data_IF_057295223997
#
_entry.id   IF_057295223997
#
_cell.length_a   1.000
_cell.length_b   1.000
_cell.length_c   1.000
_cell.angle_alpha   90.00
_cell.angle_beta   90.00
_cell.angle_gamma   90.00
#
_symmetry.space_group_name_H-M   'P 1'
#
loop_
_entity.id
_entity.type
_entity.pdbx_description
1 polymer ?
#
# COMPACT_ATOMS: atom_id res chain seq x y z
N UNK A 1 -15.30 -7.26 21.20
CA UNK A 1 -13.60 -8.07 21.84
C UNK A 1 -12.62 -8.03 21.50
N UNK A 2 -10.91 -7.58 22.03
CA UNK A 2 -9.82 -7.64 21.36
C UNK A 2 -9.83 -9.17 21.47
N UNK A 3 -9.52 -9.91 20.15
CA UNK A 3 -8.92 -11.17 19.94
C UNK A 3 -7.39 -10.94 20.61
N UNK A 4 -7.29 -12.23 21.25
CA UNK A 4 -5.38 -11.95 22.13
C UNK A 4 -5.29 -13.19 20.70
N UNK A 5 -4.11 -12.29 20.29
CA UNK A 5 -3.30 -13.23 19.47
C UNK A 5 -2.16 -14.46 20.17
N UNK A 6 -2.61 -15.57 19.75
CA UNK A 6 -1.91 -16.93 20.46
C UNK A 6 -0.18 -16.40 20.50
N UNK A 7 0.70 -15.78 19.47
CA UNK A 7 1.77 -15.53 18.92
C UNK A 7 2.07 -14.58 19.88
N UNK A 8 1.61 -13.57 20.62
CA UNK A 8 1.94 -12.53 21.27
C UNK A 8 2.84 -11.77 20.88
N UNK A 9 2.51 -11.36 19.33
CA UNK A 9 3.66 -10.40 19.23
C UNK A 9 3.50 -8.68 18.90
N UNK A 10 2.89 -8.42 19.51
CA UNK A 10 2.41 -7.18 19.82
C UNK A 10 2.05 -6.13 18.54
N UNK A 11 1.53 -6.95 17.43
CA UNK A 11 0.51 -6.61 16.19
C UNK A 11 -0.67 -6.27 16.41
N UNK A 12 -0.87 -4.90 15.97
CA UNK A 12 -2.48 -4.63 16.24
C UNK A 12 -2.74 -4.94 14.58
N UNK A 13 -4.09 -5.49 14.71
CA UNK A 13 -5.03 -5.71 13.72
C UNK A 13 -6.39 -4.91 13.71
N UNK A 14 -6.73 -4.24 12.35
CA UNK A 14 -7.54 -3.48 12.05
C UNK A 14 -8.68 -4.09 11.07
N UNK A 15 -9.51 -3.44 11.38
CA UNK A 15 -10.50 -3.89 10.27
C UNK A 15 -10.40 -3.17 8.94
N UNK A 16 -10.75 -4.14 7.80
CA UNK A 16 -10.58 -3.22 6.09
C UNK A 16 -11.59 -2.19 6.16
N UNK A 17 -11.92 -0.97 6.29
CA UNK A 17 -12.93 -0.59 5.80
C UNK A 17 -14.42 -1.31 6.49
N UNK A 18 -15.72 -0.86 6.36
CA UNK A 18 -16.83 -1.54 6.67
C UNK A 18 -17.04 -2.86 6.16
N UNK A 19 -15.57 -3.78 6.28
CA UNK A 19 -15.82 -5.24 6.07
C UNK A 19 -15.50 -6.59 7.39
N UNK A 20 -15.89 -7.40 7.34
CA UNK A 20 -15.45 -8.55 8.59
C UNK A 20 -14.01 -8.50 8.54
N UNK A 21 -13.27 -8.48 7.33
CA UNK A 21 -11.71 -8.39 7.61
C UNK A 21 -11.09 -7.88 8.08
N UNK A 22 -9.47 -8.69 8.92
CA UNK A 22 -8.58 -7.87 9.81
C UNK A 22 -7.44 -8.19 8.97
N UNK A 23 -6.69 -7.18 9.01
CA UNK A 23 -5.41 -6.77 8.36
C UNK A 23 -4.78 -6.56 9.57
N UNK A 24 -3.26 -6.51 9.62
CA UNK A 24 -2.49 -6.05 10.35
C UNK A 24 -1.80 -4.74 10.38
N UNK A 25 -1.67 -3.56 10.83
CA UNK A 25 -1.54 -1.82 10.58
C UNK A 25 -0.26 -2.17 10.19
N UNK A 26 0.73 -2.91 10.25
CA UNK A 26 1.76 -2.95 9.08
C UNK A 26 1.90 -3.88 8.05
N UNK A 27 1.34 -4.01 6.49
CA UNK A 27 1.37 -5.07 5.46
C UNK A 27 2.98 -4.61 4.62
N UNK A 28 3.73 -5.79 4.28
CA UNK A 28 4.83 -6.08 3.52
C UNK A 28 4.22 -6.05 1.97
N UNK A 29 4.66 -5.38 1.43
CA UNK A 29 4.69 -4.86 -0.30
C UNK A 29 5.75 -5.35 -0.84
N UNK A 30 5.67 -6.60 -2.38
CA UNK A 30 6.26 -6.60 -3.40
C UNK A 30 7.03 -5.78 -4.22
N UNK A 31 6.22 -4.36 -4.31
CA UNK A 31 7.10 -3.50 -5.19
C UNK A 31 8.18 -3.07 -5.37
N UNK A 32 9.10 -3.24 -6.38
CA UNK A 32 10.69 -3.40 -6.25
C UNK A 32 11.53 -3.86 -5.69
N UNK A 33 11.09 -4.30 -5.09
CA UNK A 33 11.64 -5.56 -3.93
C UNK A 33 11.74 -7.02 -4.60
N UNK A 34 10.58 -7.77 -4.40
CA UNK A 34 10.54 -9.22 -4.41
C UNK A 34 10.30 -9.22 -6.22
N UNK A 35 11.42 -10.77 -6.86
CA UNK A 35 11.45 -10.80 -7.95
C UNK A 35 11.97 -9.51 -9.10
N UNK A 36 12.61 -8.75 -8.06
CA UNK A 36 13.22 -7.26 -8.90
C UNK A 36 14.86 -7.36 -8.20
N UNK A 37 14.93 -6.41 -6.85
CA UNK A 37 15.74 -6.17 -5.83
C UNK A 37 16.23 -7.17 -4.84
N UNK A 38 15.80 -8.25 -4.84
CA UNK A 38 15.85 -9.15 -3.60
C UNK A 38 15.75 -10.44 -4.55
N UNK A 39 16.69 -11.42 -4.49
CA UNK A 39 16.78 -12.69 -4.93
C UNK A 39 15.37 -13.73 -3.82
N UNK A 40 15.40 -14.59 -4.37
CA UNK A 40 14.36 -15.89 -3.67
C UNK A 40 14.27 -15.98 -2.59
N UNK A 41 15.73 -16.45 -1.54
CA UNK A 41 16.17 -16.61 -0.89
C UNK A 41 15.77 -15.29 0.30
N UNK A 42 16.02 -13.81 -0.41
CA UNK A 42 16.34 -13.13 0.76
C UNK A 42 14.68 -12.39 0.58
N UNK A 43 13.87 -13.05 -0.38
CA UNK A 43 12.57 -12.59 -0.04
C UNK A 43 11.72 -13.43 0.68
N UNK A 44 12.40 -14.65 0.73
CA UNK A 44 12.04 -16.11 2.09
C UNK A 44 11.98 -15.33 3.36
N UNK A 45 13.13 -15.13 3.48
CA UNK A 45 13.68 -14.47 4.33
C UNK A 45 12.89 -13.22 5.26
N UNK A 46 12.69 -11.91 4.41
CA UNK A 46 11.59 -11.15 4.77
C UNK A 46 10.29 -11.45 4.98
N UNK A 47 9.70 -12.18 4.08
CA UNK A 47 8.22 -12.60 4.43
C UNK A 47 7.80 -13.51 5.82
N UNK A 48 9.10 -14.56 6.07
CA UNK A 48 8.92 -15.01 7.04
C UNK A 48 9.15 -14.09 8.50
N UNK A 49 10.32 -13.20 8.54
CA UNK A 49 10.54 -11.82 8.91
C UNK A 49 9.15 -11.63 9.54
N UNK A 50 8.71 -10.98 8.63
CA UNK A 50 7.21 -10.17 8.49
C UNK A 50 6.08 -11.15 9.68
N UNK A 51 6.00 -12.29 9.13
CA UNK A 51 4.90 -12.86 9.54
C UNK A 51 5.28 -13.81 11.07
N UNK A 52 6.35 -13.88 11.30
CA UNK A 52 6.82 -13.91 12.80
C UNK A 52 6.81 -12.74 13.87
N UNK A 53 6.61 -11.62 13.01
CA UNK A 53 6.27 -10.48 13.64
C UNK A 53 4.66 -10.17 13.60
N UNK A 54 4.04 -10.87 13.27
CA UNK A 54 2.27 -11.07 13.43
C UNK A 54 2.03 -9.84 11.53
N UNK A 55 2.61 -10.13 11.13
CA UNK A 55 2.41 -9.23 9.71
C UNK A 55 1.59 -10.32 9.07
N UNK A 56 0.52 -10.50 9.19
CA UNK A 56 -0.70 -11.15 8.03
C UNK A 56 -0.84 -10.91 6.54
N UNK A 57 -0.93 -9.47 6.18
CA UNK A 57 -1.15 -8.86 5.27
C UNK A 57 -0.01 -8.57 4.12
N UNK A 58 0.49 -8.92 3.11
CA UNK A 58 0.99 -9.46 1.71
C UNK A 58 0.42 -8.44 0.61
N UNK A 59 0.94 -7.56 0.06
CA UNK A 59 0.65 -7.08 -1.10
C UNK A 59 1.65 -7.40 -2.25
N UNK A 60 0.71 -7.83 -3.50
CA UNK A 60 1.27 -7.49 -4.57
C UNK A 60 0.67 -7.18 -5.88
N UNK A 61 1.13 -7.16 -7.03
CA UNK A 61 0.63 -6.70 -8.24
C UNK A 61 0.71 -7.51 -9.27
N UNK A 62 -0.12 -7.91 -10.47
CA UNK A 62 0.34 -8.44 -11.74
C UNK A 62 1.69 -7.57 -12.41
N UNK A 63 1.60 -6.46 -12.25
CA UNK A 63 2.67 -5.88 -13.25
C UNK A 63 4.07 -5.84 -12.33
N UNK A 64 4.37 -6.08 -11.25
CA UNK A 64 5.26 -6.44 -10.36
C UNK A 64 6.50 -6.97 -10.72
N UNK A 65 7.81 -6.30 -11.46
CA UNK A 65 8.87 -6.88 -11.57
C UNK A 65 8.10 -8.15 -13.12
N UNK A 66 7.04 -7.71 -14.07
CA UNK A 66 6.94 -8.35 -14.98
C UNK A 66 6.48 -9.50 -14.47
N UNK A 67 5.75 -9.81 -13.53
CA UNK A 67 4.84 -10.59 -13.16
C UNK A 67 5.37 -11.67 -11.85
N UNK A 68 6.65 -11.32 -11.92
CA UNK A 68 8.14 -11.90 -11.13
C UNK A 68 7.33 -12.01 -9.67
N UNK A 69 7.40 -10.90 -8.65
CA UNK A 69 6.71 -10.22 -8.30
C UNK A 69 5.65 -11.52 -6.93
N UNK A 70 4.90 -11.67 -7.95
CA UNK A 70 3.82 -12.66 -7.67
C UNK A 70 4.05 -14.42 -7.83
N UNK A 71 5.16 -14.51 -8.85
CA UNK A 71 5.97 -15.89 -8.26
C UNK A 71 6.54 -15.64 -7.33
N UNK A 72 7.11 -15.10 -7.04
CA UNK A 72 8.29 -15.51 -6.27
C UNK A 72 7.85 -15.50 -4.78
N UNK A 73 6.53 -14.71 -4.47
CA UNK A 73 5.47 -14.84 -3.41
C UNK A 73 4.81 -15.74 -3.01
N UNK A 74 4.22 -16.46 -4.13
CA UNK A 74 3.31 -17.82 -4.22
C UNK A 74 4.84 -18.62 -3.67
N UNK A 75 6.01 -18.94 -4.48
CA UNK A 75 6.48 -19.92 -3.83
C UNK A 75 7.47 -19.57 -2.51
N UNK A 76 7.46 -18.45 -2.23
CA UNK A 76 7.82 -18.08 -0.95
C UNK A 76 6.32 -18.79 0.44
N UNK A 77 5.37 -18.59 0.34
CA UNK A 77 3.96 -18.91 0.69
C UNK A 77 4.65 -20.69 0.92
N UNK A 78 4.57 -21.32 -0.30
CA UNK A 78 4.47 -22.72 -0.39
C UNK A 78 6.14 -23.55 0.47
N UNK A 79 6.83 -22.64 0.29
CA UNK A 79 7.48 -22.78 0.77
C UNK A 79 7.93 -22.78 2.53
N UNK A 80 7.55 -21.81 2.96
CA UNK A 80 7.38 -21.90 4.44
C UNK A 80 6.18 -22.67 4.78
N UNK A 81 5.08 -23.19 4.27
CA UNK A 81 4.06 -24.50 4.52
C UNK A 81 3.34 -22.62 5.62
N UNK A 82 3.05 -22.30 5.22
CA UNK A 82 1.72 -21.05 6.15
C UNK A 82 0.72 -21.79 5.31
N UNK A 83 -0.32 -21.60 6.87
CA UNK A 83 -2.03 -22.02 6.28
C UNK A 83 -2.60 -20.50 6.01
N UNK A 84 -3.14 -20.96 4.70
CA UNK A 84 -4.01 -20.12 3.68
C UNK A 84 -4.76 -19.19 4.42
N UNK A 85 -5.07 -19.41 5.71
CA UNK A 85 -6.27 -18.82 6.48
C UNK A 85 -5.40 -17.68 7.67
N UNK A 86 -4.34 -18.05 7.31
CA UNK A 86 -3.84 -17.00 8.55
C UNK A 86 -3.22 -15.63 7.65
N UNK A 87 -3.13 -15.89 6.55
CA UNK A 87 -3.05 -14.55 5.42
C UNK A 87 -3.46 -14.14 4.99
N UNK A 88 -3.00 -12.45 4.84
CA UNK A 88 -4.26 -12.16 3.78
C UNK A 88 -3.43 -11.31 2.52
N UNK A 89 -3.90 -11.78 0.92
CA UNK A 89 -2.83 -11.45 0.05
C UNK A 89 -3.72 -11.12 -0.69
N UNK A 90 -2.66 -9.69 -1.14
CA UNK A 90 -3.66 -8.39 -2.44
C UNK A 90 -2.97 -8.87 -3.78
N UNK A 91 -3.59 -9.01 -4.27
CA UNK A 91 -3.04 -8.68 -5.79
C UNK A 91 -4.03 -7.52 -6.82
N UNK A 92 -2.99 -6.63 -7.53
CA UNK A 92 -3.70 -5.47 -8.36
C UNK A 92 -3.75 -5.94 -10.10
N UNK A 93 -5.01 -5.36 -10.87
CA UNK A 93 -5.20 -5.64 -12.10
C UNK A 93 -5.18 -3.90 -12.58
N UNK A 94 -4.30 -3.77 -14.22
CA UNK A 94 -4.15 -2.99 -14.68
C UNK A 94 -3.67 -2.56 -15.93
N UNK A 95 -2.06 -3.34 -15.70
CA UNK A 95 -1.36 -3.18 -16.22
C UNK A 95 -0.47 -4.60 -16.80
N UNK A 96 -1.08 -5.40 -17.12
CA UNK A 96 -0.53 -6.34 -17.31
C UNK A 96 -0.36 -7.11 -18.39
N UNK A 97 0.61 -6.17 -19.61
CA UNK A 97 0.91 -6.38 -20.57
C UNK A 97 1.71 -7.69 -20.90
N UNK A 98 2.01 -8.43 -20.27
CA UNK A 98 2.94 -9.60 -19.76
C UNK A 98 1.83 -10.32 -19.86
N UNK A 99 1.17 -10.47 -19.15
CA UNK A 99 0.19 -11.86 -19.70
C UNK A 99 -0.44 -12.08 -21.34
N UNK A 100 0.11 -11.41 -22.52
CA UNK A 100 0.39 -11.88 -23.56
C UNK A 100 0.96 -10.78 -24.83
N UNK A 101 1.18 -11.12 -26.23
CA UNK A 101 1.62 -10.96 -27.02
C UNK A 101 1.56 -8.90 -27.24
N UNK A 102 0.11 -9.07 -27.08
CA UNK A 102 -0.40 -7.62 -27.47
C UNK A 102 -1.37 -6.88 -26.88
N UNK A 103 -1.03 -5.66 -26.59
CA UNK A 103 -1.36 -5.45 -25.49
C UNK A 103 -2.61 -4.97 -24.92
N UNK A 104 -3.65 -5.00 -26.18
CA UNK A 104 -4.67 -3.88 -26.47
C UNK A 104 -5.73 -4.45 -25.51
N UNK A 105 -5.93 -5.34 -25.20
CA UNK A 105 -6.87 -6.24 -24.32
C UNK A 105 -6.60 -6.90 -22.94
N UNK A 106 -5.08 -6.82 -22.64
CA UNK A 106 -3.85 -7.02 -21.65
C UNK A 106 -3.74 -5.96 -20.80
N UNK A 107 -4.56 -4.83 -20.85
CA UNK A 107 -4.38 -3.95 -19.77
C UNK A 107 -5.51 -2.92 -19.52
N UNK A 108 -5.99 -2.17 -18.39
CA UNK A 108 -6.99 -1.38 -18.01
C UNK A 108 -8.22 -2.20 -17.44
N UNK A 109 -9.19 -1.56 -17.33
CA UNK A 109 -10.23 -2.76 -16.72
C UNK A 109 -11.71 -3.33 -17.14
N UNK A 110 -11.17 -3.33 -18.36
CA UNK A 110 -11.97 -4.46 -19.27
C UNK A 110 -12.63 -5.64 -18.75
N UNK A 111 -13.86 -5.99 -18.57
CA UNK A 111 -14.42 -7.41 -18.20
C UNK A 111 -13.41 -8.66 -18.43
N UNK A 112 -12.68 -8.67 -19.61
CA UNK A 112 -12.12 -9.36 -19.99
C UNK A 112 -10.91 -9.76 -19.03
N UNK A 113 -10.14 -7.98 -18.98
CA UNK A 113 -8.47 -8.24 -18.59
C UNK A 113 -8.71 -8.43 -16.80
N UNK A 114 -10.00 -8.30 -16.31
CA UNK A 114 -10.39 -8.65 -14.95
C UNK A 114 -10.31 -9.88 -14.85
N UNK A 115 -10.85 -10.80 -15.30
CA UNK A 115 -11.60 -12.13 -15.84
C UNK A 115 -9.95 -12.82 -15.54
N UNK A 116 -9.57 -12.60 -17.07
CA UNK A 116 -7.99 -13.18 -17.38
C UNK A 116 -6.84 -12.61 -16.95
N UNK A 117 -6.77 -11.66 -16.11
CA UNK A 117 -5.67 -11.18 -15.20
C UNK A 117 -5.48 -11.80 -14.08
N UNK A 118 -6.85 -11.77 -13.69
CA UNK A 118 -7.06 -12.62 -12.04
C UNK A 118 -6.15 -13.94 -12.09
N UNK A 119 -7.08 -14.36 -13.18
CA UNK A 119 -6.28 -16.04 -13.67
C UNK A 119 -4.98 -16.30 -13.52
N UNK A 120 -4.56 -15.42 -14.38
CA UNK A 120 -3.25 -15.19 -14.58
C UNK A 120 -2.73 -15.16 -13.59
N UNK A 121 -2.28 -13.82 -12.63
CA UNK A 121 -2.17 -13.67 -11.49
C UNK A 121 -2.18 -14.63 -10.08
N UNK A 122 -3.19 -15.30 -10.36
CA UNK A 122 -3.60 -16.64 -9.38
C UNK A 122 -2.61 -17.85 -9.99
N UNK A 123 -2.48 -18.37 -11.16
CA UNK A 123 -1.39 -19.18 -11.55
C UNK A 123 0.49 -18.98 -11.42
N UNK A 124 0.57 -17.44 -11.37
CA UNK A 124 1.52 -16.96 -10.55
C UNK A 124 1.77 -17.23 -9.37
N UNK A 125 0.84 -17.00 -8.46
CA UNK A 125 0.78 -16.83 -6.67
C UNK A 125 0.49 -18.48 -6.27
N UNK A 126 0.55 -19.07 -7.52
CA UNK A 126 0.01 -20.97 -7.50
C UNK A 126 -1.32 -20.96 -6.07
N UNK A 127 -1.95 -20.00 -5.78
CA UNK A 127 -3.38 -20.29 -5.21
C UNK A 127 -4.39 -19.82 -5.66
N UNK A 128 -5.02 -20.72 -5.30
CA UNK A 128 -6.72 -20.63 -5.24
C UNK A 128 -7.62 -18.98 -5.59
N UNK A 129 -7.60 -18.50 -4.70
CA UNK A 129 -7.87 -17.25 -4.38
C UNK A 129 -6.97 -16.33 -3.62
N UNK A 130 -7.49 -15.39 -3.96
CA UNK A 130 -6.72 -13.93 -3.07
C UNK A 130 -7.78 -13.32 -2.08
N UNK A 131 -7.59 -12.47 -1.03
CA UNK A 131 -8.39 -11.85 -0.15
C UNK A 131 -8.54 -11.12 -0.59
N UNK A 132 -7.58 -10.22 -1.41
CA UNK A 132 -8.70 -8.99 -1.94
C UNK A 132 -7.79 -8.65 -3.69
N UNK A 133 -8.30 -8.13 -4.22
CA UNK A 133 -8.14 -8.09 -5.80
C UNK A 133 -8.00 -6.07 -5.80
N UNK A 134 -7.36 -5.51 -6.31
CA UNK A 134 -7.37 -4.03 -6.47
C UNK A 134 -7.36 -3.85 -8.05
N UNK A 135 -8.26 -2.68 -8.62
CA UNK A 135 -8.53 -1.81 -9.49
C UNK A 135 -7.10 -1.03 -9.34
N UNK A 136 -6.26 -1.17 -9.82
CA UNK A 136 -4.50 -0.63 -9.58
C UNK A 136 -4.73 1.12 -9.96
N UNK A 137 -5.53 1.10 -10.67
CA UNK A 137 -5.65 2.58 -11.36
C UNK A 137 -6.79 2.76 -11.89
N UNK A 138 -7.64 3.60 -12.09
CA UNK A 138 -8.84 4.04 -13.14
C UNK A 138 -8.68 4.03 -14.00
N UNK A 139 -9.50 3.51 -15.31
CA UNK A 139 -9.77 2.96 -16.31
C UNK A 139 -10.89 3.80 -16.62
N UNK A 140 -10.64 5.00 -17.51
CA UNK A 140 -11.38 6.10 -17.43
C UNK A 140 -12.22 5.85 -19.18
N UNK A 141 -11.76 4.62 -19.77
CA UNK A 141 -12.31 4.01 -20.89
C UNK A 141 -13.47 2.97 -20.72
N UNK A 142 -13.24 2.44 -19.55
CA UNK A 142 -14.13 1.45 -19.50
C UNK A 142 -15.41 1.80 -18.31
N UNK A 143 -16.43 1.59 -18.84
CA UNK A 143 -17.64 2.01 -18.16
C UNK A 143 -17.84 1.65 -16.97
N UNK A 144 -17.75 2.38 -15.39
CA UNK A 144 -17.92 1.59 -14.26
C UNK A 144 -18.63 0.64 -14.19
N UNK A 145 -20.14 0.85 -14.42
CA UNK A 145 -20.53 -0.63 -14.25
C UNK A 145 -20.26 -1.74 -14.55
N UNK A 146 -19.60 -1.65 -15.71
CA UNK A 146 -18.50 -2.86 -16.47
C UNK A 146 -17.77 -3.19 -15.58
N UNK A 147 -17.00 -2.44 -14.93
CA UNK A 147 -15.86 -2.46 -14.09
C UNK A 147 -16.44 -3.47 -12.21
N UNK A 148 -17.27 -2.82 -12.55
CA UNK A 148 -18.00 -2.85 -11.04
C UNK A 148 -18.67 -4.25 -11.24
N UNK A 149 -19.13 -4.99 -12.26
CA UNK A 149 -19.63 -6.13 -12.15
C UNK A 149 -18.78 -7.09 -12.68
N UNK A 150 -17.49 -6.69 -13.19
CA UNK A 150 -16.27 -7.64 -13.34
C UNK A 150 -15.67 -8.15 -12.53
N UNK A 151 -15.66 -7.09 -11.25
CA UNK A 151 -15.01 -7.49 -10.26
C UNK A 151 -16.02 -8.38 -9.16
N UNK A 152 -17.57 -8.29 -9.64
CA UNK A 152 -18.21 -9.20 -8.43
C UNK A 152 -18.59 -10.13 -9.33
N UNK A 153 -18.41 -10.55 -10.66
CA UNK A 153 -18.10 -11.65 -11.00
C UNK A 153 -16.97 -12.78 -10.86
N UNK A 154 -15.70 -11.97 -10.68
CA UNK A 154 -14.82 -12.97 -9.85
C UNK A 154 -14.81 -13.19 -8.40
N UNK A 155 -15.69 -12.07 -7.49
CA UNK A 155 -15.61 -12.65 -6.57
C UNK A 155 -16.84 -14.01 -6.38
N UNK A 156 -18.10 -13.07 -6.90
CA UNK A 156 -19.30 -14.27 -6.47
C UNK A 156 -19.27 -15.41 -7.51
N UNK A 157 -19.05 -15.31 -8.32
CA UNK A 157 -19.00 -16.74 -9.53
C UNK A 157 -17.80 -17.25 -9.94
N UNK A 158 -16.49 -16.85 -9.58
CA UNK A 158 -15.07 -17.37 -9.95
C UNK A 158 -14.59 -18.00 -8.49
N UNK A 159 -14.86 -17.50 -7.17
CA UNK A 159 -14.76 -17.26 -6.13
C UNK A 159 -13.02 -17.47 -5.91
N UNK A 160 -12.78 -16.21 -7.25
CA UNK A 160 -11.57 -15.96 -6.97
C UNK A 160 -10.84 -14.98 -6.44
N UNK A 161 -11.45 -14.17 -5.54
CA UNK A 161 -11.12 -13.31 -4.80
C UNK A 161 -12.06 -13.00 -3.75
N UNK A 162 -11.93 -12.35 -2.16
CA UNK A 162 -13.24 -12.24 -1.04
C UNK A 162 -13.42 -10.67 -1.48
N UNK A 163 -12.90 -9.66 -1.95
CA UNK A 163 -13.08 -8.62 -1.43
C UNK A 163 -12.37 -7.53 -2.90
N UNK A 164 -13.13 -6.68 -3.16
CA UNK A 164 -12.08 -6.18 -3.75
C UNK A 164 -12.03 -4.34 -3.67
N UNK A 165 -10.82 -3.28 -3.67
CA UNK A 165 -10.66 -2.44 -3.80
C UNK A 165 -10.33 -1.41 -4.66
N UNK A 166 -9.73 -0.27 -4.47
CA UNK A 166 -9.13 0.56 -5.90
C UNK A 166 -7.82 1.17 -5.23
N UNK A 167 -6.95 1.62 -6.11
CA UNK A 167 -5.90 2.40 -5.98
C UNK A 167 -5.95 3.39 -6.75
N UNK A 168 -5.32 4.52 -5.72
CA UNK A 168 -5.05 6.21 -6.28
C UNK A 168 -6.34 6.40 -7.47
N UNK A 169 -7.62 5.92 -7.13
CA UNK A 169 -8.75 6.79 -7.69
C UNK A 169 -9.12 7.64 -7.08
N UNK A 170 -9.84 8.78 -7.66
CA UNK A 170 -10.49 10.01 -6.96
C UNK A 170 -11.81 9.89 -6.09
N UNK A 171 -12.23 10.87 -5.22
CA UNK A 171 -13.39 10.28 -4.45
C UNK A 171 -14.75 10.03 -5.16
N UNK A 172 -14.83 11.04 -6.47
CA UNK A 172 -15.81 10.92 -7.50
C UNK A 172 -15.96 9.39 -8.00
N UNK A 173 -14.47 9.12 -8.40
CA UNK A 173 -14.67 7.32 -8.96
C UNK A 173 -14.83 6.45 -7.91
N UNK A 174 -14.15 6.38 -6.98
CA UNK A 174 -15.12 5.52 -5.82
C UNK A 174 -16.18 5.60 -5.15
N UNK A 175 -16.99 6.73 -5.36
CA UNK A 175 -18.33 7.19 -4.62
C UNK A 175 -19.45 6.18 -6.27
N UNK A 176 -19.15 6.73 -6.94
CA UNK A 176 -19.62 6.32 -8.11
C UNK A 176 -19.39 4.66 -8.77
N UNK A 177 -18.90 4.20 -8.32
CA UNK A 177 -18.88 2.66 -7.92
C UNK A 177 -19.43 1.86 -6.83
N UNK A 178 -19.45 2.71 -5.36
CA UNK A 178 -19.86 2.47 -4.29
C UNK A 178 -21.52 2.76 -4.78
N UNK A 179 -21.91 3.58 -5.54
CA UNK A 179 -23.29 4.10 -6.05
C UNK A 179 -23.85 2.76 -7.09
N UNK A 180 -23.09 2.67 -7.97
CA UNK A 180 -23.66 1.43 -8.84
C UNK A 180 -23.70 0.41 -8.36
N UNK A 181 -22.50 -0.02 -7.78
CA UNK A 181 -22.97 -1.24 -6.62
C UNK A 181 -23.84 -1.61 -5.61
N UNK A 182 -24.22 -0.19 -5.08
CA UNK A 182 -25.75 -0.34 -4.15
C UNK A 182 -27.02 -0.76 -5.06
N UNK A 183 -26.98 0.36 -6.37
CA UNK A 183 -28.05 0.14 -7.28
C UNK A 183 -28.39 -0.84 -7.56
N UNK A 184 -27.39 -2.04 -7.96
CA UNK A 184 -27.60 -3.13 -8.48
C UNK A 184 -27.56 -4.15 -7.59
N UNK A 185 -27.72 -4.25 -6.52
CA UNK A 185 -27.39 -5.81 -4.95
C UNK A 185 -25.74 -5.83 -5.25
N UNK A 186 -25.23 -5.18 -5.95
CA UNK A 186 -23.83 -5.65 -5.94
C UNK A 186 -22.32 -5.39 -4.73
N UNK A 187 -21.69 -6.01 -4.45
CA UNK A 187 -20.46 -5.79 -3.59
C UNK A 187 -19.72 -4.74 -4.04
N UNK A 188 -19.73 -3.83 -3.18
CA UNK A 188 -18.42 -2.45 -3.69
C UNK A 188 -17.61 -2.31 -2.99
N UNK A 189 -16.69 -1.79 -3.42
CA UNK A 189 -15.28 -1.49 -3.00
C UNK A 189 -15.22 -1.17 -1.61
N UNK A 190 -14.15 -2.06 -0.58
CA UNK A 190 -14.17 -1.91 0.61
C UNK A 190 -13.02 -1.37 1.23
N UNK A 191 -11.73 -0.82 -0.23
CA UNK A 191 -10.80 -0.42 0.84
C UNK A 191 -10.08 0.60 -0.97
N UNK A 192 -9.18 1.50 -0.51
CA UNK A 192 -8.72 2.19 -1.11
C UNK A 192 -7.34 2.11 -0.84
N UNK A 193 -6.58 2.05 -1.68
CA UNK A 193 -4.57 2.01 -1.75
C UNK A 193 -4.40 3.13 -2.09
N UNK A 194 -4.05 4.16 -1.19
CA UNK A 194 -4.17 5.52 -1.85
C UNK A 194 -2.40 5.87 -1.67
N UNK A 195 -1.38 6.71 -2.18
CA UNK A 195 0.05 7.39 -2.07
C UNK A 195 -0.15 8.01 -0.70
N UNK A 196 0.00 7.86 0.70
CA UNK A 196 -0.09 8.25 1.47
C UNK A 196 1.36 8.84 2.88
N UNK A 197 1.56 9.57 3.22
CA UNK A 197 3.01 9.98 3.61
C UNK A 197 2.77 11.24 4.15
N UNK A 198 3.83 11.75 5.26
CA UNK A 198 3.96 13.47 5.74
C UNK A 198 3.41 14.58 4.59
N UNK A 199 4.53 14.08 3.54
CA UNK A 199 4.39 15.52 2.45
C UNK A 199 3.06 15.05 0.88
N UNK A 200 2.45 14.10 1.99
CA UNK A 200 1.65 13.71 0.53
C UNK A 200 0.11 13.31 1.58
N UNK A 201 -0.50 14.47 1.53
CA UNK A 201 -1.79 14.13 2.71
C UNK A 201 -3.03 14.53 2.03
N UNK A 202 -2.86 15.39 1.38
CA UNK A 202 -4.06 16.08 0.49
C UNK A 202 -5.71 14.89 0.40
N UNK A 203 -4.69 13.82 -0.24
CA UNK A 203 -6.36 13.28 -1.06
C UNK A 203 -6.46 12.36 0.59
N UNK A 204 -5.67 11.81 1.09
CA UNK A 204 -6.20 10.93 2.37
C UNK A 204 -7.27 12.16 3.55
N UNK A 205 -6.35 13.23 3.95
CA UNK A 205 -6.91 13.94 4.80
C UNK A 205 -7.87 14.76 4.40
N UNK A 206 -8.07 15.59 3.11
CA UNK A 206 -9.09 16.16 2.41
C UNK A 206 -10.32 15.44 2.02
N UNK A 207 -9.75 15.11 0.25
CA UNK A 207 -10.34 14.59 -0.38
C UNK A 207 -11.53 13.57 -0.25
N UNK A 208 -10.92 12.42 0.96
CA UNK A 208 -11.89 10.66 0.96
C UNK A 208 -12.32 11.29 2.44
N UNK A 209 -13.03 12.27 3.00
CA UNK A 209 -13.63 12.63 4.14
C UNK A 209 -14.89 11.97 4.64
N UNK A 210 -15.84 12.29 3.23
CA UNK A 210 -17.18 11.70 2.95
C UNK A 210 -17.09 10.60 3.24
N UNK A 211 -16.11 9.81 1.88
CA UNK A 211 -15.98 8.32 2.03
C UNK A 211 -16.00 7.66 3.49
N UNK A 212 -15.25 7.91 3.82
CA UNK A 212 -14.86 6.94 5.52
C UNK A 212 -16.31 7.01 5.88
N UNK A 213 -17.14 8.39 6.61
CA UNK A 213 -18.12 7.93 7.04
C UNK A 213 -19.41 7.62 6.16
N UNK A 214 -19.37 7.93 5.03
CA UNK A 214 -20.92 7.58 3.80
C UNK A 214 -20.30 6.11 3.57
N UNK A 215 -19.23 5.35 3.33
CA UNK A 215 -19.06 4.16 2.64
C UNK A 215 -18.53 3.12 3.51
N UNK A 216 -17.58 3.70 4.95
CA UNK A 216 -16.67 3.29 5.71
C UNK A 216 -15.57 2.65 5.15
N UNK A 217 -15.17 3.32 3.88
CA UNK A 217 -13.67 2.93 2.71
C UNK A 217 -12.84 2.98 4.40
N UNK A 218 -11.92 1.94 4.07
CA UNK A 218 -10.90 1.30 4.45
C UNK A 218 -9.30 1.75 3.76
N UNK A 219 -8.50 2.26 4.24
CA UNK A 219 -7.24 2.52 3.70
C UNK A 219 -5.86 1.70 3.73
N UNK A 220 -5.50 1.11 2.53
CA UNK A 220 -4.17 0.50 2.78
C UNK A 220 -3.08 1.04 1.57
N UNK A 221 -2.47 1.92 2.70
CA UNK A 221 -1.25 3.11 1.92
C UNK A 221 -0.54 2.56 1.81
N UNK A 222 0.79 3.29 1.01
CA UNK A 222 1.77 2.54 0.51
C UNK A 222 2.51 4.00 0.13
N UNK A 223 3.87 3.52 0.10
CA UNK A 223 5.10 4.44 -0.06
C UNK A 223 5.09 5.59 1.79
N UNK A 224 4.88 5.20 2.59
CA UNK A 224 5.04 5.64 3.82
C UNK A 224 6.22 6.49 3.93
N UNK A 225 7.30 6.11 3.64
CA UNK A 225 8.46 6.39 3.85
C UNK A 225 9.03 7.74 2.27
N UNK A 226 8.13 7.82 1.64
CA UNK A 226 8.35 8.20 -0.04
C UNK A 226 9.46 7.82 -0.50
N UNK A 227 9.43 6.65 -0.41
CA UNK A 227 10.86 5.96 -1.27
C UNK A 227 12.13 5.72 -0.18
N UNK A 228 12.23 5.96 0.98
CA UNK A 228 12.83 6.40 1.63
C UNK A 228 13.63 7.57 1.89
N UNK A 229 12.67 8.92 1.22
CA UNK A 229 13.04 10.38 1.47
C UNK A 229 12.92 10.32 3.15
N UNK A 230 11.76 10.12 3.89
CA UNK A 230 11.44 10.62 4.84
C UNK A 230 12.28 9.70 6.13
N UNK A 231 12.78 8.87 5.45
CA UNK A 231 13.90 8.16 6.51
C UNK A 231 15.35 9.25 6.87
N UNK A 232 15.29 10.11 6.51
CA UNK A 232 16.35 11.26 6.44
C UNK A 232 17.53 10.43 5.73
N UNK A 233 17.76 9.03 4.98
CA UNK A 233 19.07 8.66 4.36
C UNK A 233 19.64 9.84 3.57
N UNK A 234 18.84 10.97 2.70
CA UNK A 234 19.13 11.69 2.11
C UNK A 234 19.13 13.14 1.99
N UNK A 235 19.71 13.20 3.72
CA UNK A 235 19.45 15.25 4.20
C UNK A 235 20.79 15.50 3.54
N UNK A 236 21.98 14.89 3.90
CA UNK A 236 23.33 14.96 3.67
C UNK A 236 23.74 14.76 2.19
N UNK A 237 22.74 14.58 0.88
CA UNK A 237 23.35 14.36 0.05
C UNK A 237 21.99 15.01 -0.97
N UNK A 238 21.35 16.29 -0.90
CA UNK A 238 20.51 17.02 -1.65
C UNK A 238 20.44 17.15 -2.82
N UNK A 239 21.43 16.68 -3.59
CA UNK A 239 21.76 17.03 -4.88
C UNK A 239 22.04 15.91 -6.02
N UNK A 240 22.92 14.16 -4.89
CA UNK A 240 23.19 13.18 -5.26
C UNK A 240 23.57 12.21 -5.01
N UNK A 241 22.28 11.06 -5.24
CA UNK A 241 22.16 9.90 -4.60
C UNK A 241 22.98 9.54 -3.89
N UNK A 242 23.39 9.40 -2.44
CA UNK A 242 24.53 8.09 -1.93
C UNK A 242 24.63 6.80 -2.82
N UNK A 243 26.28 7.05 -2.72
CA UNK A 243 26.16 5.07 -3.08
C UNK A 243 25.58 4.07 -2.78
N UNK A 244 25.12 3.41 -3.14
CA UNK A 244 24.18 2.26 -2.75
C UNK A 244 22.59 2.75 -2.21
N UNK A 245 22.81 3.56 -2.84
CA UNK A 245 20.75 4.11 -2.17
C UNK A 245 20.28 3.54 -3.29
N UNK A 246 18.66 3.46 -3.29
CA UNK A 246 17.91 3.02 -4.57
C UNK A 246 17.82 3.98 -5.60
N UNK A 247 17.85 5.13 -5.73
CA UNK A 247 18.21 6.00 -6.83
C UNK A 247 19.69 6.27 -7.48
N UNK A 248 20.16 5.34 -6.48
CA UNK A 248 22.09 5.56 -7.42
C UNK A 248 21.97 4.42 -8.48
N UNK A 249 21.32 3.36 -8.29
CA UNK A 249 21.75 1.95 -9.45
C UNK A 249 20.06 1.63 -9.48
N UNK A 250 19.97 1.13 -10.63
CA UNK A 250 18.57 0.53 -11.35
C UNK A 250 18.37 0.63 -12.75
N UNK A 251 17.96 0.17 -13.62
CA UNK A 251 16.91 0.11 -15.03
C UNK A 251 15.30 0.37 -15.01
N UNK A 252 14.64 0.02 -13.75
CA UNK A 252 13.59 0.30 -13.67
C UNK A 252 13.34 1.46 -13.77
N UNK A 253 11.95 1.77 -14.99
CA UNK A 253 11.80 3.39 -15.04
C UNK A 253 11.25 4.18 -14.49
N UNK A 254 10.97 3.49 -13.54
CA UNK A 254 9.78 4.27 -12.25
C UNK A 254 11.24 5.11 -11.76
N UNK A 255 12.72 4.29 -11.19
CA UNK A 255 13.64 4.65 -10.41
C UNK A 255 14.32 5.85 -11.03
N UNK A 256 14.31 5.76 -12.58
CA UNK A 256 15.20 6.71 -13.36
C UNK A 256 14.42 7.29 -13.53
N UNK A 257 12.71 7.49 -14.03
CA UNK A 257 11.86 9.08 -13.66
C UNK A 257 12.81 9.65 -12.26
N UNK A 258 12.59 9.21 -10.65
CA UNK A 258 12.69 9.62 -9.75
C UNK A 258 14.29 9.84 -9.47
N UNK A 259 15.34 9.94 -10.41
CA UNK A 259 16.96 10.02 -10.35
C UNK A 259 17.08 11.29 -11.00
N UNK A 260 15.96 10.90 -12.29
CA UNK A 260 16.17 12.47 -13.16
C UNK A 260 15.42 13.67 -12.24
N UNK A 261 14.96 13.60 -11.48
CA UNK A 261 13.85 14.47 -10.33
C UNK A 261 15.06 14.60 -9.63
N UNK A 262 15.99 13.83 -9.00
CA UNK A 262 16.50 14.03 -7.97
C UNK A 262 17.20 15.27 -7.90
N UNK A 263 17.36 16.18 -6.69
CA UNK A 263 17.93 17.40 -6.67
C UNK A 263 17.01 18.52 -7.20
N UNK A 264 15.99 18.50 -8.09
CA UNK A 264 15.10 19.64 -8.34
C UNK A 264 14.79 20.49 -7.08
N UNK A 265 14.00 21.47 -7.53
CA UNK A 265 13.18 22.01 -6.46
C UNK A 265 12.62 21.80 -5.79
N UNK A 266 11.83 20.98 -6.32
CA UNK A 266 10.42 20.23 -5.55
C UNK A 266 11.39 18.89 -4.45
N UNK A 267 12.10 18.97 -5.15
CA UNK A 267 13.21 17.27 -4.23
C UNK A 267 13.84 18.00 -2.91
N UNK A 268 14.17 19.37 -3.06
CA UNK A 268 15.04 20.25 -2.20
C UNK A 268 14.08 20.85 -1.33
N UNK A 269 13.00 20.78 -1.85
CA UNK A 269 11.61 21.65 -0.53
C UNK A 269 11.42 20.62 0.28
N UNK A 270 11.42 19.27 -0.20
CA UNK A 270 10.99 18.32 0.88
C UNK A 270 12.28 17.82 1.56
N UNK A 271 13.83 17.85 1.05
CA UNK A 271 14.55 17.77 1.84
C UNK A 271 14.39 18.52 2.75
N UNK A 272 14.39 20.09 2.66
CA UNK A 272 13.95 20.65 4.29
C UNK A 272 13.33 21.04 5.16
N UNK A 273 12.04 19.83 4.45
CA UNK A 273 11.45 19.89 5.55
C UNK A 273 11.33 18.54 6.41
N UNK A 274 12.27 17.88 5.57
CA UNK A 274 12.59 16.38 5.42
C UNK A 274 13.70 16.69 7.37
N UNK A 275 14.66 17.33 6.76
CA UNK A 275 15.73 17.94 8.26
C UNK A 275 14.70 18.77 9.12
N UNK A 276 13.58 19.29 8.98
CA UNK A 276 13.15 19.50 10.18
C UNK A 276 12.30 18.43 10.98
N UNK A 277 11.81 17.68 10.17
CA UNK A 277 11.81 16.30 10.56
C UNK A 277 12.09 15.76 11.81
N UNK A 278 13.33 15.75 11.17
CA UNK A 278 14.72 14.90 11.90
C UNK A 278 14.42 15.34 13.27
N UNK A 279 14.17 16.70 13.63
CA UNK A 279 14.49 17.39 14.59
C UNK A 279 13.68 16.95 15.69
N UNK A 280 12.44 17.16 15.33
CA UNK A 280 11.16 16.25 16.04
C UNK A 280 11.83 14.80 16.66
N UNK A 281 11.80 14.28 15.29
CA UNK A 281 12.23 12.44 15.72
C UNK A 281 13.36 12.51 16.75
N UNK A 282 14.24 13.64 16.86
CA UNK A 282 15.35 13.11 18.30
C UNK A 282 14.99 14.02 19.22
N UNK A 283 14.10 14.60 19.40
CA UNK A 283 13.31 15.52 20.11
C UNK A 283 12.82 14.26 21.46
N UNK A 284 11.42 13.69 20.14
CA UNK A 284 10.99 11.93 20.68
C UNK A 284 11.65 10.79 20.92
N UNK A 285 13.11 11.16 20.77
CA UNK A 285 13.87 10.33 21.33
C UNK A 285 13.75 8.58 20.16
N UNK A 286 13.36 9.05 19.02
CA UNK A 286 12.89 7.75 17.77
C UNK A 286 13.54 7.84 16.68
N UNK A 287 13.79 7.09 15.26
CA UNK A 287 14.29 7.29 14.38
C UNK A 287 13.50 8.00 13.54
N UNK A 288 13.60 8.71 12.54
CA UNK A 288 12.85 9.14 11.96
C UNK A 288 12.11 8.62 10.97
N UNK A 289 12.28 7.32 10.34
CA UNK A 289 12.14 6.46 9.99
C UNK A 289 10.86 6.01 10.36
N UNK A 290 10.90 5.89 11.45
CA UNK A 290 9.46 5.50 12.66
C UNK A 290 8.66 6.39 13.14
N UNK A 291 9.01 7.64 13.25
CA UNK A 291 8.35 9.01 13.43
C UNK A 291 7.11 8.77 12.07
N UNK A 292 7.87 9.04 10.86
CA UNK A 292 7.18 9.13 9.42
C UNK A 292 6.01 7.92 9.24
N UNK A 293 6.82 6.33 10.08
CA UNK A 293 5.27 5.30 10.02
C UNK A 293 4.54 5.51 10.91
N UNK A 294 5.21 6.23 12.42
CA UNK A 294 3.80 6.05 13.41
C UNK A 294 2.85 6.82 13.22
N UNK A 295 3.44 8.01 12.68
CA UNK A 295 2.82 8.95 12.24
C UNK A 295 1.12 8.62 10.96
N UNK A 296 1.64 7.55 10.01
CA UNK A 296 0.91 7.35 9.29
C UNK A 296 0.11 6.40 9.72
N UNK A 297 0.18 5.62 10.83
CA UNK A 297 -0.56 4.62 11.64
C UNK A 297 -1.35 5.21 12.43
N UNK A 298 -1.37 6.30 13.09
CA UNK A 298 -1.91 7.46 13.87
C UNK A 298 -3.15 7.60 13.19
N UNK A 299 -3.25 7.72 11.81
CA UNK A 299 -4.61 7.68 11.37
C UNK A 299 -5.57 6.42 11.54
N UNK A 300 -6.79 6.96 11.85
CA UNK A 300 -7.50 6.10 12.46
C UNK A 300 -8.70 5.28 11.31
N UNK A 301 -8.40 5.87 9.98
CA UNK A 301 -8.60 5.20 8.75
C UNK A 301 -7.87 4.48 7.70
N UNK A 302 -6.56 4.80 8.58
CA UNK A 302 -5.75 3.64 7.75
C UNK A 302 -5.76 2.35 8.28
N UNK A 303 -6.29 1.18 7.57
CA UNK A 303 -6.26 0.05 8.30
C UNK A 303 -5.06 -1.10 8.12
N UNK A 304 -4.29 -0.50 7.32
CA UNK A 304 -2.64 -1.18 7.21
C UNK A 304 -1.89 -0.25 6.03
N UNK A 305 -0.75 -0.13 6.41
CA UNK A 305 0.65 0.50 6.13
C UNK A 305 1.47 -0.17 5.50
N UNK A 306 1.32 -0.31 4.11
CA UNK A 306 2.20 -1.31 3.06
C UNK A 306 3.61 -0.62 3.37
N UNK A 307 4.91 -1.25 3.65
CA UNK A 307 5.94 -0.88 3.74
C UNK A 307 6.73 -1.86 3.10
N UNK A 308 8.11 -1.61 2.67
CA UNK A 308 8.77 -2.38 1.65
C UNK A 308 9.93 -2.47 2.10
N UNK A 309 10.65 -3.34 2.14
CA UNK A 309 11.83 -4.26 2.96
C UNK A 309 12.40 -5.09 1.86
N UNK A 310 14.66 -4.62 1.90
CA UNK A 310 14.99 -5.52 1.35
C UNK A 310 15.71 -6.33 1.75
N UNK A 311 15.51 -6.19 2.93
CA UNK A 311 16.16 -7.30 4.39
C UNK A 311 15.29 -7.44 5.31
N UNK A 312 15.35 -8.58 6.47
CA UNK A 312 14.94 -8.40 7.19
C UNK A 312 14.36 -7.95 8.68
N UNK A 313 15.82 -7.08 8.76
CA UNK A 313 16.41 -6.15 10.07
C UNK A 313 14.84 -4.72 9.84
N UNK A 314 15.00 -4.66 8.41
CA UNK A 314 14.22 -3.29 8.19
C UNK A 314 12.31 -3.78 8.53
N UNK A 315 12.11 -4.51 8.67
CA UNK A 315 10.74 -5.14 8.96
C UNK A 315 10.89 -4.90 10.26
N UNK A 316 12.09 -5.30 11.24
CA UNK A 316 11.83 -5.41 12.81
C UNK A 316 11.74 -3.91 13.29
N UNK A 317 12.71 -3.06 12.21
CA UNK A 317 12.79 -1.69 12.82
C UNK A 317 11.45 -1.31 12.38
N UNK A 318 10.44 -1.42 11.08
CA UNK A 318 9.21 -1.04 10.98
C UNK A 318 8.37 -1.14 11.99
N UNK A 319 8.20 -2.19 12.35
CA UNK A 319 7.05 -2.65 13.35
C UNK A 319 7.22 -1.68 14.69
N UNK A 320 8.60 -1.48 15.05
CA UNK A 320 8.69 -0.65 16.21
C UNK A 320 7.75 0.82 16.59
N UNK A 321 7.53 0.91 14.92
CA UNK A 321 6.43 2.22 14.74
C UNK A 321 5.26 2.24 15.64
N UNK A 322 4.56 1.09 15.48
CA UNK A 322 3.24 0.87 16.40
C UNK A 322 3.48 1.04 17.99
N UNK A 323 4.85 0.83 18.64
CA UNK A 323 4.77 1.19 19.93
C UNK A 323 4.62 3.12 19.73
N UNK A 324 5.95 3.81 19.27
CA UNK A 324 5.83 4.88 18.81
C UNK A 324 4.67 5.69 18.60
N UNK A 325 3.62 5.05 17.97
CA UNK A 325 2.26 5.74 17.94
C UNK A 325 1.52 6.98 19.12
N UNK A 326 2.09 6.07 20.73
CA UNK A 326 2.01 6.72 22.09
C UNK A 326 2.62 8.40 22.11
N UNK A 327 3.89 8.23 21.30
CA UNK A 327 4.90 9.32 22.04
C UNK A 327 3.99 10.91 21.24
N UNK A 328 3.37 10.69 19.73
CA UNK A 328 3.42 11.36 18.77
C UNK A 328 1.32 12.35 19.64
N UNK A 329 1.99 13.02 20.55
CA UNK A 329 1.02 13.82 21.74
C UNK A 329 0.60 14.49 20.80
N UNK A 330 -0.59 15.39 21.19
CA UNK A 330 -1.18 16.33 20.29
C UNK A 330 -0.46 17.51 19.84
N UNK A 331 0.40 18.23 21.15
CA UNK A 331 1.59 19.06 20.97
C UNK A 331 2.78 18.83 19.32
N UNK A 332 3.22 17.27 19.42
CA UNK A 332 4.70 17.25 18.47
C UNK A 332 3.44 16.65 17.51
N UNK A 333 2.38 16.26 17.03
CA UNK A 333 1.62 16.31 16.04
C UNK A 333 1.18 17.39 15.18
N UNK A 334 1.11 18.71 16.07
CA UNK A 334 1.36 20.55 15.62
C UNK A 334 2.30 20.62 15.17
N UNK A 335 3.35 20.15 15.95
CA UNK A 335 5.44 20.86 15.37
C UNK A 335 5.47 19.79 13.97
N UNK A 336 4.92 18.64 13.86
CA UNK A 336 4.69 18.41 12.67
C UNK A 336 4.38 18.93 11.53
N UNK A 337 2.87 19.33 11.49
CA UNK A 337 2.11 20.70 10.76
C UNK A 337 2.76 21.97 10.58
N UNK A 338 3.19 22.19 11.48
CA UNK A 338 4.04 23.22 11.12
C UNK A 338 5.20 23.06 10.53
N UNK A 339 5.64 21.84 9.94
CA UNK A 339 6.55 21.71 9.04
C UNK A 339 6.36 21.16 8.05
N UNK A 340 5.22 20.50 7.30
CA UNK A 340 4.56 19.75 6.73
C UNK A 340 3.90 20.63 5.69
N UNK A 341 2.92 21.48 7.08
CA UNK A 341 1.95 22.15 6.19
C UNK A 341 0.31 21.13 6.76
N UNK A 342 -0.41 21.89 7.23
CA UNK A 342 -1.80 20.99 7.53
C UNK A 342 -2.54 20.91 6.16
N UNK A 343 -3.43 20.17 6.12
CA UNK A 343 -4.52 19.98 5.12
C UNK A 343 -6.23 21.16 5.32
N UNK A 344 -6.22 22.34 4.84
CA UNK A 344 -7.00 22.95 4.76
C UNK A 344 -8.90 21.58 3.94
N UNK A 345 -9.60 21.58 5.51
CA UNK A 345 -10.74 21.17 4.84
C UNK A 345 -11.28 22.11 4.69
N UNK A 346 -12.36 21.66 3.57
CA UNK A 346 -13.23 22.37 3.36
C UNK A 346 -14.42 22.47 4.29
N UNK A 347 -14.63 23.81 4.64
CA UNK A 347 -15.71 24.13 5.50
C UNK A 347 -16.98 23.41 5.09
N UNK A 348 -17.42 22.96 3.97
CA UNK A 348 -18.78 22.08 3.16
C UNK A 348 -18.72 21.01 3.83
N UNK A 349 -17.38 20.33 3.98
CA UNK A 349 -17.19 19.24 4.37
C UNK A 349 -16.70 18.38 5.90
N UNK A 350 -16.92 19.53 7.02
CA UNK A 350 -16.72 19.35 8.03
C UNK A 350 -17.96 18.92 8.43
N UNK A 351 -18.53 17.79 8.01
CA UNK A 351 -19.79 16.94 8.64
C UNK A 351 -19.43 15.93 9.86
#
# INVERSE_FOLDING_TARGET
MAWEEPRKTGMVYRRLGNSGLHVSALGLGGWLTFGGQVENEGTVACLKQAYDLGINFFDTAESYAGGQSEVVMGQAIKQLGWKRNDIVISTKLNWGGHNGEVLVNNHGLSRKHIVEGLRASLQRLDLEYVDIVYAHRPDRLTPMEEVVRAFNHVIEIKGWAMYWGTSEWSADEIAEACGIAKQLGLIAPIVEQPFYNLLHRKKVEGEFQRLYSRFGLGLTTFSPLKFGLLSGKYNDSPDTPPPGSRFAKGDDKFVNYMRDNYGNKSWQDDIEKVKKLKVIADKVGIPQSELALAWVLKNPNVSSVITGASRPEQIVENVKALKSIALLTPEIMKEIDEVVGSVELDPARQD
#
